data_IF_249766970042
#
_entry.id   IF_249766970042
#
_cell.length_a   1.000
_cell.length_b   1.000
_cell.length_c   1.000
_cell.angle_alpha   90.00
_cell.angle_beta   90.00
_cell.angle_gamma   90.00
#
_symmetry.space_group_name_H-M   'P 1'
#
loop_
_entity.id
_entity.type
_entity.pdbx_description
1 polymer ?
#
# COMPACT_ATOMS: atom_id res chain seq x y z
N UNK A 1 0.27 19.66 -4.31
CA UNK A 1 -0.17 17.98 -4.15
C UNK A 1 0.41 17.47 -3.03
N UNK A 2 -0.37 16.80 -2.07
CA UNK A 2 -0.27 16.31 -1.10
C UNK A 2 0.66 15.16 -0.89
N UNK A 3 2.08 14.90 -0.69
CA UNK A 3 2.69 13.83 -0.51
C UNK A 3 3.05 13.09 0.56
N UNK A 4 2.72 12.04 0.86
CA UNK A 4 3.02 11.46 1.95
C UNK A 4 3.93 9.79 1.58
N UNK A 5 3.84 9.24 0.35
CA UNK A 5 4.29 8.24 0.28
C UNK A 5 5.68 7.38 0.69
N UNK A 6 6.93 8.49 0.87
CA UNK A 6 8.00 8.00 1.92
C UNK A 6 7.44 7.34 3.14
N UNK A 7 6.72 8.85 3.23
CA UNK A 7 6.30 8.51 5.30
C UNK A 7 5.53 7.47 5.34
N UNK A 8 4.34 7.08 4.68
CA UNK A 8 3.84 6.21 4.17
C UNK A 8 4.64 4.48 4.09
N UNK A 9 5.34 4.42 3.06
CA UNK A 9 6.73 3.50 2.97
C UNK A 9 7.29 3.09 4.33
N UNK A 10 7.81 4.50 5.18
CA UNK A 10 8.50 3.82 6.16
C UNK A 10 8.06 3.82 7.37
N UNK A 11 6.52 4.41 7.50
CA UNK A 11 5.91 3.01 8.65
C UNK A 11 5.22 1.88 8.57
N UNK A 12 5.21 1.61 7.52
CA UNK A 12 5.36 0.12 7.49
C UNK A 12 6.60 -0.78 7.21
N UNK A 13 7.52 0.04 6.72
CA UNK A 13 8.71 -0.61 6.24
C UNK A 13 9.06 -1.80 7.71
N UNK A 14 9.51 -1.53 8.90
CA UNK A 14 10.21 -1.98 9.85
C UNK A 14 9.00 -3.27 9.96
N UNK A 15 8.00 -3.22 10.16
CA UNK A 15 7.19 -4.04 10.25
C UNK A 15 7.18 -5.28 9.04
N UNK A 16 7.46 -5.04 7.80
CA UNK A 16 7.06 -5.78 6.74
C UNK A 16 8.36 -6.66 6.26
N UNK A 17 9.27 -5.66 6.48
CA UNK A 17 11.26 -6.15 6.60
C UNK A 17 11.29 -7.15 7.36
N UNK A 18 10.80 -7.24 8.65
CA UNK A 18 10.71 -8.30 9.55
C UNK A 18 10.47 -9.85 8.86
N UNK A 19 9.45 -9.98 7.93
CA UNK A 19 8.57 -10.88 7.24
C UNK A 19 9.25 -11.53 6.02
N UNK A 20 9.79 -9.82 5.54
CA UNK A 20 10.33 -10.57 4.07
C UNK A 20 11.77 -10.42 3.81
N UNK A 21 12.53 -11.15 2.66
CA UNK A 21 14.01 -11.08 2.79
C UNK A 21 14.36 -9.72 2.06
N UNK A 22 15.52 -9.47 2.57
CA UNK A 22 16.05 -8.27 2.86
C UNK A 22 15.98 -7.95 0.99
N UNK A 23 15.87 -6.50 0.78
CA UNK A 23 15.38 -6.26 -0.48
C UNK A 23 14.29 -6.40 -0.93
N UNK A 24 13.32 -7.23 -0.81
CA UNK A 24 12.04 -7.82 -1.19
C UNK A 24 10.79 -6.60 -0.81
N UNK A 25 11.28 -5.70 -0.08
CA UNK A 25 10.07 -4.79 0.06
C UNK A 25 10.28 -3.46 -0.54
N UNK A 26 9.39 -2.82 -1.75
CA UNK A 26 9.43 -1.81 -2.79
C UNK A 26 8.11 -1.15 -2.62
N UNK A 27 8.73 0.30 -3.26
CA UNK A 27 7.59 1.25 -3.20
C UNK A 27 7.42 1.17 -5.13
N UNK A 28 7.77 0.35 -5.81
CA UNK A 28 7.79 0.23 -7.55
C UNK A 28 7.40 -1.20 -7.36
N UNK A 29 6.82 -1.27 -9.15
CA UNK A 29 6.58 -2.45 -9.46
C UNK A 29 7.92 -3.06 -9.94
N UNK A 30 7.67 -4.39 -9.44
CA UNK A 30 8.74 -5.17 -9.84
C UNK A 30 8.41 -6.77 -11.14
N UNK A 31 8.45 -6.36 -11.82
CA UNK A 31 7.84 -7.81 -13.11
C UNK A 31 8.41 -9.14 -12.35
N UNK A 32 9.62 -9.02 -11.88
CA UNK A 32 9.97 -10.39 -11.82
C UNK A 32 11.01 -11.02 -10.60
N UNK A 33 10.31 -10.62 -9.30
CA UNK A 33 10.71 -11.24 -8.36
C UNK A 33 11.61 -12.12 -7.47
N UNK A 34 13.11 -11.81 -7.69
CA UNK A 34 14.12 -13.11 -7.26
C UNK A 34 13.93 -13.97 -6.45
N UNK A 35 13.37 -13.14 -4.91
CA UNK A 35 13.16 -13.51 -3.70
C UNK A 35 12.10 -13.74 -3.44
N UNK A 36 11.50 -14.70 -2.38
CA UNK A 36 9.95 -14.85 -2.11
C UNK A 36 10.00 -14.31 -0.55
N UNK A 37 8.96 -13.89 0.36
CA UNK A 37 8.05 -13.22 -0.27
C UNK A 37 8.44 -12.09 -0.66
N UNK A 38 8.23 -11.50 -1.82
CA UNK A 38 8.11 -10.38 -2.27
C UNK A 38 7.07 -9.09 -2.12
N UNK A 39 7.05 -8.13 -1.50
CA UNK A 39 6.20 -6.85 -1.25
C UNK A 39 5.94 -5.76 -2.13
N UNK A 40 5.38 -5.08 -2.53
CA UNK A 40 5.22 -3.71 -3.24
C UNK A 40 4.21 -3.20 -2.62
N UNK A 41 4.37 -1.54 -2.42
CA UNK A 41 3.41 -0.56 -1.78
C UNK A 41 3.20 0.59 -2.68
N UNK A 42 2.43 0.72 -3.79
CA UNK A 42 2.57 1.74 -4.53
C UNK A 42 1.68 2.32 -5.00
N UNK A 43 1.61 3.81 -4.33
CA UNK A 43 0.88 5.04 -4.45
C UNK A 43 0.20 4.70 -6.50
N UNK A 44 -1.14 4.44 -6.05
CA UNK A 44 -1.76 4.46 -7.48
C UNK A 44 -2.43 5.85 -7.90
N UNK A 45 -2.70 6.55 -6.57
CA UNK A 45 -3.67 7.43 -6.84
C UNK A 45 -3.64 9.00 -5.83
N UNK A 46 -4.13 9.94 -6.10
CA UNK A 46 -3.85 11.19 -5.52
C UNK A 46 -4.31 12.17 -6.04
N UNK A 47 -5.81 12.34 -5.22
CA UNK A 47 -6.84 13.21 -6.30
C UNK A 47 -7.15 14.24 -5.30
N UNK A 48 -7.14 15.44 -5.58
CA UNK A 48 -7.62 16.52 -4.54
C UNK A 48 -9.26 16.27 -4.27
N UNK A 49 -8.98 16.41 -2.89
CA UNK A 49 -10.91 16.30 -2.28
C UNK A 49 -11.38 17.89 -2.62
N UNK A 50 -12.13 17.80 -3.43
CA UNK A 50 -12.80 19.19 -3.76
C UNK A 50 -13.77 19.65 -3.02
N UNK A 51 -14.60 18.43 -2.12
CA UNK A 51 -15.79 18.75 -1.10
C UNK A 51 -14.80 19.17 0.08
N UNK A 52 -13.75 19.03 0.41
CA UNK A 52 -12.43 19.33 1.39
C UNK A 52 -12.15 20.95 1.28
N UNK A 53 -12.05 21.29 -0.53
CA UNK A 53 -11.17 22.43 -0.18
C UNK A 53 -11.71 23.53 0.50
N UNK A 54 -10.97 24.74 1.04
CA UNK A 54 -11.43 25.44 1.64
C UNK A 54 -11.81 26.72 0.29
N UNK A 55 -11.80 27.91 0.33
CA UNK A 55 -11.63 28.89 -0.46
C UNK A 55 -10.37 29.46 -1.03
N UNK A 56 -9.78 29.43 -2.39
CA UNK A 56 -8.52 29.62 -3.05
C UNK A 56 -8.14 28.12 -3.78
N UNK A 57 -7.13 28.26 -4.10
CA UNK A 57 -6.69 27.19 -4.76
C UNK A 57 -5.29 26.45 -3.96
N UNK A 58 -5.18 26.86 -3.06
CA UNK A 58 -4.39 25.73 -2.36
C UNK A 58 -5.16 24.55 -1.88
N UNK A 59 -4.59 23.20 -2.21
CA UNK A 59 -5.11 21.90 -2.21
C UNK A 59 -4.68 21.68 -0.24
N UNK A 60 -5.66 21.36 0.21
CA UNK A 60 -5.92 21.28 1.89
C UNK A 60 -6.28 19.78 1.79
N UNK A 61 -6.93 18.63 1.12
CA UNK A 61 -7.28 17.47 1.14
C UNK A 61 -6.78 16.97 -0.06
N UNK A 62 -6.54 15.28 0.07
CA UNK A 62 -6.32 14.57 -0.82
C UNK A 62 -6.68 13.31 -0.45
N UNK A 63 -7.37 12.96 -1.70
CA UNK A 63 -7.74 11.01 -1.47
C UNK A 63 -6.94 10.14 -1.87
N UNK A 64 -6.34 9.14 -1.54
CA UNK A 64 -5.39 8.73 -1.48
C UNK A 64 -5.08 7.33 -2.27
N UNK A 65 -4.88 6.77 -2.88
CA UNK A 65 -5.44 5.41 -3.17
C UNK A 65 -3.63 4.24 -3.45
N UNK A 66 -3.53 3.19 -2.53
CA UNK A 66 -2.54 2.62 -2.73
C UNK A 66 -2.91 0.95 -2.69
N UNK A 67 -2.10 0.48 -3.95
CA UNK A 67 -2.06 -0.93 -3.62
C UNK A 67 -1.00 -1.53 -3.37
N UNK A 68 -1.65 -2.49 -2.29
CA UNK A 68 -0.40 -3.66 -2.05
C UNK A 68 -0.19 -5.04 -3.22
N UNK A 69 1.12 -5.53 -3.37
CA UNK A 69 1.33 -6.81 -3.95
C UNK A 69 1.96 -7.38 -2.84
N UNK A 70 1.36 -8.65 -2.62
CA UNK A 70 2.81 -9.61 -2.07
C UNK A 70 2.89 -11.08 -3.12
N UNK A 71 3.63 -11.19 -3.48
CA UNK A 71 4.28 -12.21 -4.44
C UNK A 71 4.85 -13.36 -3.44
N UNK A 72 4.71 -14.66 -3.03
CA UNK A 72 4.78 -15.84 -2.43
C UNK A 72 4.92 -16.95 -3.19
N UNK A 73 4.72 -18.21 -2.58
CA UNK A 73 4.94 -19.81 -3.29
C UNK A 73 3.97 -20.36 -2.61
N UNK A 74 2.81 -19.77 -1.70
CA UNK A 74 1.71 -20.60 -1.21
C UNK A 74 0.88 -19.21 -0.83
N UNK A 75 -0.34 -19.45 -0.81
CA UNK A 75 -1.00 -18.85 -0.60
C UNK A 75 -1.58 -18.52 0.75
N UNK A 76 -1.17 -19.34 1.73
CA UNK A 76 -0.79 -19.06 2.98
C UNK A 76 0.09 -17.85 3.58
N UNK A 77 1.24 -18.21 2.63
CA UNK A 77 2.91 -17.47 2.91
C UNK A 77 2.34 -15.78 2.50
N UNK A 78 1.47 -15.59 1.31
CA UNK A 78 0.90 -13.77 0.88
C UNK A 78 0.26 -13.99 1.76
N UNK A 79 -0.69 -14.56 2.59
CA UNK A 79 -1.73 -14.42 3.30
C UNK A 79 -1.28 -13.36 4.76
N UNK A 80 0.19 -14.26 5.01
CA UNK A 80 0.66 -13.84 6.93
C UNK A 80 1.65 -12.23 6.69
N UNK A 81 1.46 -12.56 5.03
CA UNK A 81 2.99 -11.10 5.08
C UNK A 81 1.89 -9.90 4.81
N UNK A 82 0.25 -9.97 4.01
CA UNK A 82 -0.71 -9.28 3.64
C UNK A 82 -1.43 -8.91 5.25
N UNK A 83 -1.65 -9.59 6.16
CA UNK A 83 -1.87 -9.88 7.34
C UNK A 83 -1.01 -8.59 8.23
N UNK A 84 0.48 -8.35 8.17
CA UNK A 84 1.27 -6.95 8.24
C UNK A 84 1.00 -6.06 7.70
N UNK A 85 0.99 -5.97 6.58
CA UNK A 85 0.56 -4.55 5.06
C UNK A 85 -0.36 -4.16 6.10
N UNK A 86 -2.07 -4.86 5.94
CA UNK A 86 -3.33 -4.71 6.72
C UNK A 86 -3.10 -3.59 7.76
N UNK A 87 -2.48 -4.31 8.61
CA UNK A 87 -2.83 -3.57 9.80
C UNK A 87 -2.08 -2.58 10.60
N UNK A 88 -0.80 -2.81 9.56
CA UNK A 88 -0.16 -1.66 9.39
C UNK A 88 -0.83 -0.31 8.82
N UNK A 89 -1.22 -0.54 7.78
CA UNK A 89 -2.20 0.55 6.51
C UNK A 89 -3.38 1.01 7.64
N UNK A 90 -3.82 0.18 8.33
CA UNK A 90 -4.97 0.40 9.08
C UNK A 90 -4.76 1.53 10.22
N UNK A 91 -3.60 0.98 11.11
CA UNK A 91 -3.24 1.81 12.53
C UNK A 91 -2.60 3.45 11.39
N UNK A 92 -2.31 3.34 10.24
CA UNK A 92 -2.26 4.72 9.36
C UNK A 92 -3.11 5.36 9.12
N UNK A 93 -5.21 4.89 9.11
CA UNK A 93 -5.85 5.18 9.04
C UNK A 93 -6.47 4.73 7.14
N UNK A 94 -6.19 4.01 6.79
CA UNK A 94 -6.24 3.72 5.53
C UNK A 94 -7.30 2.97 5.89
N UNK A 95 -8.19 2.61 5.00
CA UNK A 95 -9.18 1.62 5.11
C UNK A 95 -9.05 0.97 3.73
N UNK A 96 -9.20 -0.91 3.78
CA UNK A 96 -9.20 -1.64 2.80
C UNK A 96 -10.13 -1.92 1.88
N UNK A 97 -9.70 -1.28 0.44
CA UNK A 97 -11.20 -1.24 -0.59
C UNK A 97 -11.16 -2.67 -1.10
N UNK A 98 -10.33 -3.59 -1.43
CA UNK A 98 -10.28 -4.80 -1.82
C UNK A 98 -9.11 -5.85 -1.59
N UNK A 99 -9.32 -6.85 -1.55
CA UNK A 99 -7.99 -7.94 -1.40
C UNK A 99 -8.31 -9.40 -2.22
N UNK A 100 -7.20 -9.72 -2.67
CA UNK A 100 -7.78 -10.94 -3.89
C UNK A 100 -6.68 -11.39 -4.61
N UNK A 101 -6.77 -12.62 -4.80
CA UNK A 101 -5.54 -13.53 -5.70
C UNK A 101 -5.42 -13.21 -6.78
N UNK A 102 -4.58 -12.26 -8.06
CA UNK A 102 -4.67 -12.11 -8.95
C UNK A 102 -3.84 -13.25 -10.08
N UNK A 103 -4.07 -13.51 -11.11
CA UNK A 103 -3.02 -14.91 -11.94
C UNK A 103 -2.06 -13.80 -11.94
N UNK A 104 -0.89 -14.76 -11.90
CA UNK A 104 0.04 -14.32 -12.20
C UNK A 104 1.10 -14.55 -13.44
N UNK A 105 0.44 -14.34 -14.54
CA UNK A 105 1.16 -14.71 -16.28
C UNK A 105 2.45 -14.74 -16.05
N UNK A 106 3.42 -14.31 -15.62
CA UNK A 106 4.51 -14.05 -15.50
C UNK A 106 5.04 -15.73 -14.98
N UNK A 107 4.20 -15.76 -14.09
CA UNK A 107 4.90 -17.87 -13.09
C UNK A 107 3.82 -18.16 -12.38
N UNK A 108 2.99 -19.04 -13.05
CA UNK A 108 1.92 -19.70 -12.22
C UNK A 108 2.31 -20.25 -11.28
N UNK A 109 3.37 -20.01 -10.67
CA UNK A 109 3.87 -21.69 -9.37
C UNK A 109 3.66 -19.91 -8.64
N UNK A 110 3.77 -18.75 -8.51
CA UNK A 110 3.82 -18.00 -7.50
C UNK A 110 2.30 -16.95 -7.70
N UNK A 111 2.05 -17.14 -6.51
CA UNK A 111 1.08 -16.79 -6.08
C UNK A 111 1.00 -15.04 -5.28
N UNK A 112 0.54 -14.21 -6.12
CA UNK A 112 0.29 -12.86 -6.09
C UNK A 112 -1.22 -12.46 -5.48
N UNK A 113 -1.18 -11.69 -4.23
CA UNK A 113 -1.88 -11.26 -3.42
C UNK A 113 -2.20 -9.95 -3.72
N UNK A 114 -3.05 -9.38 -3.96
CA UNK A 114 -3.05 -7.73 -4.03
C UNK A 114 -4.30 -7.18 -3.57
N UNK A 115 -3.83 -6.07 -2.62
CA UNK A 115 -4.85 -5.53 -1.85
C UNK A 115 -5.39 -4.00 -2.28
N UNK A 116 -6.21 -3.29 -2.68
CA UNK A 116 -6.40 -1.14 -2.60
C UNK A 116 -6.70 -1.14 -1.10
N UNK A 117 -6.17 0.10 -1.12
CA UNK A 117 -6.58 0.74 0.60
C UNK A 117 -6.60 2.52 0.37
N UNK A 118 -7.26 2.92 0.68
CA UNK A 118 -7.64 4.43 0.50
C UNK A 118 -7.57 5.27 1.71
N UNK A 119 -6.99 6.44 1.77
CA UNK A 119 -7.36 7.51 2.67
C UNK A 119 -7.43 8.57 2.16
N UNK A 120 -7.54 9.63 3.12
CA UNK A 120 -7.50 10.71 3.29
C UNK A 120 -6.14 11.94 4.22
N UNK A 121 -5.24 12.27 3.48
CA UNK A 121 -4.79 13.14 4.08
C UNK A 121 -5.07 14.86 3.73
N UNK A 122 -4.14 15.87 5.02
CA UNK A 122 -4.34 17.24 4.58
C UNK A 122 -2.87 17.49 3.84
N UNK A 123 -3.15 18.62 3.97
CA UNK A 123 -1.67 20.12 3.71
C UNK A 123 -0.29 19.48 4.79
N UNK A 124 -1.15 19.64 6.01
CA UNK A 124 0.38 18.82 7.21
C UNK A 124 0.52 17.52 6.55
N UNK A 125 -0.04 16.53 5.75
CA UNK A 125 0.74 15.29 5.82
C UNK A 125 -0.25 14.01 7.26
N UNK A 126 -1.18 14.80 7.53
CA UNK A 126 -1.56 13.54 8.34
C UNK A 126 -3.09 13.05 7.91
N UNK A 127 -2.67 11.91 8.02
CA UNK A 127 -3.74 10.67 7.72
C UNK A 127 -5.07 10.81 8.41
N UNK A 128 -6.37 10.83 7.94
CA UNK A 128 -7.47 10.63 8.82
C UNK A 128 -7.77 9.60 8.68
N UNK A 129 -8.43 8.88 10.34
CA UNK A 129 -9.16 7.51 10.54
C UNK A 129 -10.03 7.82 10.85
N UNK A 130 -11.12 6.78 10.24
CA UNK A 130 -12.41 6.78 9.89
C UNK A 130 -12.78 5.45 10.84
N UNK A 131 -13.10 6.03 12.27
CA UNK A 131 -13.75 5.94 13.48
C UNK A 131 -15.21 5.46 13.41
#
# INVERSE_FOLDING_TARGET
>A
MIDVETDVFNYVYSSVSAVVPTGCFKSEYVPNPAKFPFVTLIEMDNVTDEHMRASGDTEEYAILTYETNVYAMSKHQCRTVADVLDRKLTELGFTRISMGFIPNLADSQVYRLTGRYRAEADANKVIYRHT
#
